data_IF_384545944832
#
_entry.id   IF_384545944832
#
_cell.length_a   1.000
_cell.length_b   1.000
_cell.length_c   1.000
_cell.angle_alpha   90.00
_cell.angle_beta   90.00
_cell.angle_gamma   90.00
#
_symmetry.space_group_name_H-M   'P 1'
#
loop_
_entity.id
_entity.type
_entity.pdbx_description
1 polymer ?
#
# COMPACT_ATOMS: atom_id res chain seq x y z
N UNK A 1 -32.71 22.21 9.96
CA UNK A 1 -31.85 21.32 9.48
C UNK A 1 -30.39 21.60 10.08
N UNK A 2 -30.52 21.04 11.07
CA UNK A 2 -29.50 20.90 12.29
C UNK A 2 -28.56 20.00 11.79
N UNK A 3 -27.70 20.71 11.36
CA UNK A 3 -26.32 20.17 10.94
C UNK A 3 -25.70 18.98 11.79
N UNK A 4 -25.93 17.51 12.19
CA UNK A 4 -25.41 16.63 12.88
C UNK A 4 -23.41 16.83 12.89
N UNK A 5 -22.99 17.68 13.10
CA UNK A 5 -21.74 17.61 13.10
C UNK A 5 -21.04 16.25 14.00
N UNK A 6 -21.39 15.35 13.56
CA UNK A 6 -20.34 14.23 14.11
C UNK A 6 -19.13 14.47 14.25
N UNK A 7 -18.81 15.25 15.15
CA UNK A 7 -17.26 15.20 15.59
C UNK A 7 -16.37 14.05 15.88
N UNK A 8 -16.20 13.78 15.05
CA UNK A 8 -15.22 11.92 15.07
C UNK A 8 -14.25 12.59 15.46
N UNK A 9 -13.95 12.89 16.57
CA UNK A 9 -12.56 13.76 16.84
C UNK A 9 -11.43 12.48 16.71
N UNK A 10 -12.20 10.97 16.97
CA UNK A 10 -10.84 10.31 16.70
C UNK A 10 -10.47 10.14 15.19
N UNK A 11 -11.27 10.06 14.36
CA UNK A 11 -11.07 10.55 13.04
C UNK A 11 -10.03 11.38 12.55
N UNK A 12 -10.37 13.05 12.94
CA UNK A 12 -9.67 13.84 12.52
C UNK A 12 -7.86 14.08 13.61
N UNK A 13 -8.05 13.15 14.56
CA UNK A 13 -6.59 13.07 15.39
C UNK A 13 -6.06 12.24 14.45
N UNK A 14 -6.64 10.82 13.96
CA UNK A 14 -5.81 9.80 12.98
C UNK A 14 -5.25 10.54 11.74
N UNK A 15 -6.45 11.48 11.13
CA UNK A 15 -5.92 11.97 10.01
C UNK A 15 -5.27 13.56 9.99
N UNK A 16 -4.67 14.55 10.79
CA UNK A 16 -4.02 15.03 11.38
C UNK A 16 -2.40 14.45 11.76
N UNK A 17 -3.00 13.27 12.60
CA UNK A 17 -1.30 12.05 12.94
C UNK A 17 -0.66 11.78 11.58
N UNK A 18 -1.23 11.16 10.65
CA UNK A 18 -1.30 10.98 9.19
C UNK A 18 -0.28 11.89 8.55
N UNK A 19 -0.82 13.23 8.69
CA UNK A 19 -0.04 13.98 7.91
C UNK A 19 0.82 14.78 8.52
N UNK A 20 0.72 14.79 9.94
CA UNK A 20 2.51 15.36 10.64
C UNK A 20 3.27 14.06 10.22
N UNK A 21 2.92 12.77 10.67
CA UNK A 21 3.53 11.66 10.11
C UNK A 21 4.22 11.83 8.65
N UNK A 22 3.83 11.98 7.71
CA UNK A 22 4.52 12.54 6.66
C UNK A 22 5.06 13.15 6.14
N UNK A 23 5.01 14.74 7.14
CA UNK A 23 6.22 15.83 7.37
C UNK A 23 7.36 15.37 7.88
N UNK A 24 7.13 14.41 8.82
CA UNK A 24 8.22 14.19 9.24
C UNK A 24 9.06 13.05 8.52
N UNK A 25 8.76 11.84 8.40
CA UNK A 25 9.28 11.85 6.83
C UNK A 25 9.92 12.51 5.66
N UNK A 26 9.10 13.23 4.90
CA UNK A 26 9.62 14.44 3.77
C UNK A 26 10.75 14.99 4.49
N UNK A 27 11.07 15.52 5.59
CA UNK A 27 12.03 16.21 6.64
C UNK A 27 12.93 15.21 6.54
N UNK A 28 12.87 14.24 7.16
CA UNK A 28 14.25 12.55 7.34
C UNK A 28 14.95 12.93 5.83
N UNK A 29 14.11 12.10 5.13
CA UNK A 29 14.50 12.00 3.86
C UNK A 29 13.55 12.51 2.18
N UNK A 30 13.97 13.96 1.89
CA UNK A 30 13.35 14.38 1.36
C UNK A 30 13.33 13.37 -0.29
N UNK A 31 14.14 12.84 -0.54
CA UNK A 31 14.82 12.15 -1.98
C UNK A 31 13.77 10.88 -2.06
N UNK A 32 13.81 10.18 -0.50
CA UNK A 32 12.97 8.68 -0.56
C UNK A 32 11.22 9.45 -0.84
N UNK A 33 10.57 10.44 -0.27
CA UNK A 33 9.88 11.15 -0.63
C UNK A 33 9.35 11.71 -2.11
N UNK A 34 10.03 12.13 -2.49
CA UNK A 34 10.01 12.61 -3.88
C UNK A 34 9.91 11.20 -5.00
N UNK A 35 10.68 10.37 -5.04
CA UNK A 35 10.86 9.23 -5.26
C UNK A 35 9.81 8.06 -5.06
N UNK A 36 8.50 8.32 -3.83
CA UNK A 36 7.19 7.98 -3.62
C UNK A 36 6.41 8.62 -4.39
N UNK A 37 6.57 10.08 -4.58
CA UNK A 37 5.80 10.43 -5.71
C UNK A 37 5.67 10.75 -6.97
N UNK A 38 6.89 9.92 -7.57
CA UNK A 38 7.16 9.70 -8.81
C UNK A 38 6.39 8.78 -9.54
N UNK A 39 5.77 9.19 -10.71
CA UNK A 39 5.10 8.04 -11.58
C UNK A 39 6.35 7.29 -12.31
N UNK A 40 7.22 7.65 -12.42
CA UNK A 40 8.31 7.66 -13.55
C UNK A 40 9.68 6.32 -12.70
N UNK A 41 8.77 5.70 -12.09
CA UNK A 41 10.05 5.24 -11.36
C UNK A 41 11.36 3.91 -12.15
N UNK A 42 11.14 3.91 -13.31
CA UNK A 42 12.63 3.25 -14.01
C UNK A 42 13.95 3.24 -13.75
N UNK A 43 14.28 4.50 -13.23
CA UNK A 43 15.59 4.47 -12.53
C UNK A 43 15.89 3.96 -11.33
N UNK A 44 14.93 3.82 -10.78
CA UNK A 44 15.09 3.20 -9.02
C UNK A 44 16.02 1.53 -9.72
N UNK A 45 15.38 0.97 -10.95
CA UNK A 45 16.08 -0.36 -10.91
C UNK A 45 17.69 -0.58 -10.50
N UNK A 46 18.37 0.53 -10.90
CA UNK A 46 19.46 0.57 -11.14
C UNK A 46 20.40 0.90 -9.86
N UNK A 47 19.88 1.74 -8.72
CA UNK A 47 20.31 1.85 -7.66
C UNK A 47 20.35 1.09 -6.39
N UNK A 48 19.98 -0.02 -6.93
CA UNK A 48 19.72 -1.39 -6.19
C UNK A 48 20.90 -2.58 -5.83
N UNK A 49 21.72 -1.91 -6.60
CA UNK A 49 23.15 -2.82 -6.49
C UNK A 49 23.77 -2.82 -5.52
N UNK A 50 24.01 -2.20 -4.47
CA UNK A 50 24.82 -1.89 -3.71
C UNK A 50 24.43 -2.16 -2.10
N UNK A 51 23.17 -2.89 -1.60
CA UNK A 51 22.99 -3.35 -0.02
C UNK A 51 21.91 -4.43 0.18
N UNK A 52 22.69 -5.49 0.79
CA UNK A 52 21.85 -6.66 0.63
C UNK A 52 20.45 -6.19 1.86
N UNK A 53 20.68 -5.52 2.46
CA UNK A 53 19.97 -5.20 3.19
C UNK A 53 18.96 -3.79 2.54
N UNK A 54 18.31 -4.07 1.61
CA UNK A 54 17.75 -2.77 0.59
C UNK A 54 16.36 -1.82 1.01
N UNK A 55 15.45 -2.63 2.13
CA UNK A 55 14.62 -1.67 2.53
C UNK A 55 14.92 -0.83 3.50
N UNK A 56 15.19 0.45 3.06
CA UNK A 56 15.25 1.46 3.91
C UNK A 56 14.51 1.67 5.36
N UNK A 57 14.33 1.73 6.80
CA UNK A 57 13.76 1.94 7.87
C UNK A 57 12.27 2.69 7.65
N UNK A 58 12.92 3.95 6.84
CA UNK A 58 11.95 4.66 6.04
C UNK A 58 11.23 4.44 5.33
N UNK A 59 11.00 3.41 4.16
CA UNK A 59 10.35 2.82 3.59
C UNK A 59 9.46 2.11 4.35
N UNK A 60 9.64 1.02 5.09
CA UNK A 60 8.11 0.38 6.32
C UNK A 60 7.90 1.54 6.70
N UNK A 61 8.28 2.89 6.88
CA UNK A 61 7.59 3.92 7.81
C UNK A 61 6.08 4.33 6.52
N UNK A 62 6.46 4.74 5.52
CA UNK A 62 5.70 5.17 4.62
C UNK A 62 4.90 3.65 4.36
N UNK A 63 5.01 2.91 4.64
CA UNK A 63 4.19 1.57 4.48
C UNK A 63 3.12 1.48 5.21
N UNK A 64 3.61 1.56 6.73
CA UNK A 64 2.78 1.71 7.34
C UNK A 64 1.56 3.08 7.58
N UNK A 65 2.25 3.82 6.79
CA UNK A 65 1.09 5.04 7.00
C UNK A 65 -0.03 4.58 5.66
N UNK A 66 0.28 4.24 4.59
CA UNK A 66 -0.13 2.92 3.09
C UNK A 66 -1.61 2.50 4.24
N UNK A 67 -0.85 1.81 5.54
CA UNK A 67 -1.68 0.60 6.08
C UNK A 67 -2.76 1.48 6.58
N UNK A 68 -2.26 2.38 7.54
CA UNK A 68 -3.32 3.29 7.97
C UNK A 68 -4.57 4.18 7.22
N UNK A 69 -4.36 4.55 5.99
CA UNK A 69 -4.54 5.47 5.42
C UNK A 69 -5.78 4.53 4.56
N UNK A 70 -5.44 3.37 3.61
CA UNK A 70 -6.22 2.07 3.42
C UNK A 70 -7.02 1.66 4.50
N UNK A 71 -6.80 1.65 5.69
CA UNK A 71 -7.67 0.49 6.98
C UNK A 71 -8.83 1.83 7.38
N UNK A 72 -8.30 3.48 7.37
CA UNK A 72 -9.55 4.45 6.93
C UNK A 72 -10.40 4.38 6.10
N UNK A 73 -10.03 4.19 5.18
CA UNK A 73 -10.92 4.24 3.66
C UNK A 73 -11.83 3.23 3.89
N UNK A 74 -10.83 2.01 4.27
CA UNK A 74 -12.30 0.45 4.12
C UNK A 74 -12.87 0.37 5.46
N UNK A 75 -12.67 1.10 6.41
CA UNK A 75 -13.84 1.14 7.05
C UNK A 75 -14.44 2.13 6.77
N UNK A 76 -14.78 3.23 6.07
CA UNK A 76 -15.90 3.70 5.37
C UNK A 76 -16.61 3.51 4.57
N UNK A 77 -16.16 2.81 3.90
CA UNK A 77 -16.39 1.38 3.02
C UNK A 77 -17.64 0.51 3.88
N UNK A 78 -17.31 -0.08 5.01
CA UNK A 78 -18.21 -1.19 6.32
C UNK A 78 -19.05 0.08 6.79
N UNK A 79 -18.82 0.77 7.15
CA UNK A 79 -19.94 1.84 8.00
C UNK A 79 -19.80 3.29 7.41
N UNK A 80 -21.26 3.99 7.31
CA UNK A 80 -20.83 5.29 7.05
C UNK A 80 -20.75 6.27 8.62
N UNK A 81 -20.71 5.63 9.51
CA UNK A 81 -19.97 6.21 10.81
C UNK A 81 -18.59 5.53 11.25
N UNK A 82 -17.46 6.53 10.66
CA UNK A 82 -16.20 5.48 11.75
C UNK A 82 -16.69 5.06 12.42
N UNK A 83 -15.94 3.91 12.79
CA UNK A 83 -15.85 3.29 14.25
C UNK A 83 -14.05 3.27 14.38
N UNK A 84 -14.02 3.62 15.32
CA UNK A 84 -12.42 3.02 15.60
C UNK A 84 -12.08 1.78 15.81
N UNK A 85 -13.16 0.64 16.15
CA UNK A 85 -13.44 -0.73 16.90
C UNK A 85 -12.43 -1.33 14.97
N UNK A 86 -13.97 -1.28 14.57
CA UNK A 86 -13.44 -1.55 13.30
C UNK A 86 -12.51 -1.54 12.13
N UNK A 87 -11.86 0.29 12.52
CA UNK A 87 -10.63 0.70 12.52
C UNK A 87 -9.20 -0.47 12.54
N UNK A 88 -9.35 -0.56 14.12
CA UNK A 88 -8.16 -0.91 14.25
C UNK A 88 -7.92 -2.82 13.87
N UNK A 89 -9.13 -3.40 13.61
CA UNK A 89 -9.44 -4.70 13.20
C UNK A 89 -8.69 -4.56 11.76
N UNK A 90 -9.26 -3.60 10.74
CA UNK A 90 -9.00 -3.76 9.11
C UNK A 90 -7.20 -3.13 9.53
N UNK A 91 -6.85 -2.34 10.27
CA UNK A 91 -5.52 -2.01 10.12
C UNK A 91 -4.57 -3.61 10.97
N UNK A 92 -5.06 -4.46 11.59
CA UNK A 92 -4.29 -5.39 11.91
C UNK A 92 -4.69 -6.38 11.05
N UNK A 93 -5.41 -6.60 10.33
CA UNK A 93 -5.60 -7.73 9.37
C UNK A 93 -4.84 -7.65 7.87
N UNK A 94 -4.74 -5.92 7.63
CA UNK A 94 -3.61 -5.43 6.42
C UNK A 94 -2.17 -5.93 7.05
N UNK A 95 -1.69 -5.27 8.01
CA UNK A 95 -0.94 -5.19 9.04
C UNK A 95 -0.04 -6.33 8.89
N UNK A 96 -0.74 -7.79 9.12
CA UNK A 96 -0.11 -8.88 9.59
C UNK A 96 -0.42 -9.61 8.31
N UNK A 97 -1.31 -9.37 6.91
CA UNK A 97 -1.11 -9.34 5.49
C UNK A 97 0.10 -9.08 4.79
N UNK A 98 0.41 -7.72 4.72
CA UNK A 98 1.21 -7.70 4.42
C UNK A 98 2.93 -7.98 4.61
N UNK A 99 2.67 -8.27 6.22
CA UNK A 99 4.38 -8.36 6.90
C UNK A 99 4.34 -9.68 6.18
N UNK A 100 3.26 -10.73 6.84
CA UNK A 100 3.49 -12.27 6.04
C UNK A 100 4.12 -12.58 4.87
N UNK A 101 3.12 -11.62 3.47
CA UNK A 101 3.61 -11.45 2.31
C UNK A 101 4.80 -11.76 2.07
N UNK A 102 5.56 -10.20 2.68
CA UNK A 102 6.92 -9.85 2.46
C UNK A 102 8.38 -11.20 3.00
N UNK A 103 7.49 -11.79 4.02
CA UNK A 103 8.25 -12.81 4.84
C UNK A 103 8.25 -13.65 3.77
N UNK A 104 7.28 -14.12 2.69
CA UNK A 104 7.08 -14.77 2.16
C UNK A 104 7.92 -14.65 0.38
N UNK A 105 7.80 -13.71 0.46
CA UNK A 105 8.69 -12.94 -1.25
C UNK A 105 10.48 -13.62 -0.82
N UNK A 106 10.69 -13.18 0.73
CA UNK A 106 12.01 -13.26 1.05
C UNK A 106 12.48 -15.12 1.18
N UNK A 107 11.68 -15.48 1.52
CA UNK A 107 11.73 -17.41 1.70
C UNK A 107 11.95 -17.52 0.48
N UNK A 108 10.94 -17.60 -0.23
CA UNK A 108 10.96 -18.30 -1.91
C UNK A 108 12.06 -17.26 -2.99
N UNK A 109 12.47 -16.22 -2.37
CA UNK A 109 13.76 -15.92 -2.65
C UNK A 109 14.99 -16.42 -2.99
N UNK A 110 14.73 -16.94 -1.38
CA UNK A 110 16.32 -17.72 -1.34
C UNK A 110 16.04 -19.34 -1.33
N UNK A 111 14.83 -19.84 -1.34
CA UNK A 111 14.38 -21.05 -1.78
C UNK A 111 15.16 -21.33 -3.49
N UNK A 112 14.68 -20.80 -4.22
CA UNK A 112 14.97 -20.63 -5.58
C UNK A 112 16.16 -19.92 -6.16
N UNK A 113 17.15 -19.81 -5.33
CA UNK A 113 18.45 -18.73 -5.49
C UNK A 113 17.69 -17.61 -6.52
N UNK A 114 16.83 -17.24 -6.62
CA UNK A 114 16.12 -15.99 -7.15
C UNK A 114 16.16 -14.69 -6.63
N UNK A 115 17.23 -14.51 -5.52
CA UNK A 115 17.06 -13.53 -4.20
C UNK A 115 17.27 -12.01 -4.60
N UNK A 116 17.70 -12.41 -5.40
CA UNK A 116 18.12 -10.97 -6.07
C UNK A 116 16.91 -10.21 -6.85
N UNK A 117 16.23 -10.82 -7.90
CA UNK A 117 15.29 -10.10 -8.21
C UNK A 117 14.04 -10.66 -7.62
N UNK A 118 13.59 -11.54 -7.04
CA UNK A 118 12.44 -11.28 -5.57
C UNK A 118 12.65 -10.00 -4.93
N UNK A 119 13.47 -9.48 -4.27
CA UNK A 119 13.86 -8.53 -3.40
C UNK A 119 13.96 -7.12 -4.11
N UNK A 120 13.80 -7.13 -5.31
CA UNK A 120 13.47 -5.75 -6.42
C UNK A 120 12.72 -5.67 -6.56
N UNK A 121 11.80 -6.97 -7.10
CA UNK A 121 10.14 -6.90 -6.82
C UNK A 121 9.20 -6.29 -5.60
N UNK A 122 9.66 -6.97 -4.97
CA UNK A 122 9.29 -7.03 -2.97
C UNK A 122 9.48 -5.20 -3.67
N UNK A 123 10.45 -5.06 -3.29
CA UNK A 123 10.69 -3.33 -2.78
C UNK A 123 10.02 -2.57 -4.14
N UNK A 124 10.20 -2.55 -5.38
CA UNK A 124 9.48 -1.57 -6.74
C UNK A 124 7.34 -2.10 -5.98
N UNK A 125 7.05 -3.03 -5.55
CA UNK A 125 5.57 -2.93 -4.98
C UNK A 125 5.94 -2.01 -3.75
N UNK A 126 6.71 -2.31 -2.99
CA UNK A 126 6.39 -1.31 -1.50
C UNK A 126 6.61 0.12 -2.21
N UNK A 127 7.18 0.30 -2.58
CA UNK A 127 7.44 2.32 -3.55
C UNK A 127 5.97 2.52 -4.15
N UNK A 128 5.44 1.30 -4.45
CA UNK A 128 4.09 1.77 -5.24
C UNK A 128 3.08 1.96 -3.86
N UNK A 129 3.50 0.99 -3.24
CA UNK A 129 2.09 1.12 -2.14
C UNK A 129 2.47 2.33 -1.23
N UNK A 130 3.66 2.70 -1.18
CA UNK A 130 3.94 3.77 -0.50
C UNK A 130 3.27 5.18 -0.98
N UNK A 131 3.44 5.19 -2.33
CA UNK A 131 3.21 6.13 -3.32
C UNK A 131 1.63 6.58 -3.00
N UNK A 132 0.40 4.89 -3.41
CA UNK A 132 -0.91 5.11 -2.62
C UNK A 132 -1.30 5.37 -1.78
N UNK A 133 -0.07 5.46 -0.45
CA UNK A 133 -0.79 5.67 0.84
C UNK A 133 -0.13 7.01 1.20
N UNK A 134 0.18 7.92 0.49
CA UNK A 134 -0.33 9.64 0.37
C UNK A 134 -1.05 9.90 -0.38
N UNK A 135 -1.66 9.53 -1.50
CA UNK A 135 -2.86 10.05 -2.03
C UNK A 135 -3.98 9.30 -1.52
N UNK A 136 -4.08 7.93 -0.73
CA UNK A 136 -4.97 7.58 -0.20
C UNK A 136 -5.52 8.62 1.17
N UNK A 137 -4.22 9.48 1.51
CA UNK A 137 -4.27 10.49 2.68
C UNK A 137 -5.24 11.31 2.28
N UNK A 138 -5.26 11.95 0.94
CA UNK A 138 -6.24 13.12 0.42
C UNK A 138 -7.89 12.56 0.25
N UNK A 139 -7.63 11.19 -0.35
CA UNK A 139 -8.94 10.74 0.00
C UNK A 139 -9.79 10.25 0.75
N UNK A 140 -9.04 10.05 1.62
CA UNK A 140 -9.74 10.05 3.55
C UNK A 140 -10.05 11.36 3.45
N UNK A 141 -9.55 12.46 3.43
CA UNK A 141 -9.81 14.05 3.78
C UNK A 141 -11.35 14.26 2.74
N UNK A 142 -11.00 14.16 1.77
CA UNK A 142 -12.49 13.82 0.59
C UNK A 142 -14.00 12.73 1.02
N UNK A 143 -13.39 11.95 1.63
CA UNK A 143 -14.43 11.20 2.64
C UNK A 143 -15.08 11.87 3.53
N UNK A 144 -14.19 12.11 4.46
CA UNK A 144 -14.32 12.45 6.06
C UNK A 144 -15.55 13.72 6.10
N UNK A 145 -14.30 15.34 5.17
CA UNK A 145 -15.31 15.97 5.18
C UNK A 145 -16.39 16.46 3.92
N UNK A 146 -16.81 15.16 3.08
CA UNK A 146 -17.44 15.78 1.92
C UNK A 146 -19.07 15.62 2.76
N UNK A 147 -20.22 16.22 1.83
CA UNK A 147 -21.54 16.24 1.63
C UNK A 147 -21.79 15.35 1.65
N UNK A 148 -21.34 14.61 0.47
CA UNK A 148 -22.05 13.09 -0.23
C UNK A 148 -21.82 11.50 0.47
N UNK A 149 -23.04 10.60 0.41
CA UNK A 149 -22.55 9.65 0.97
C UNK A 149 -21.04 9.20 1.32
N UNK A 150 -20.72 8.82 2.28
CA UNK A 150 -19.12 8.04 2.63
C UNK A 150 -18.97 7.04 2.18
N UNK A 151 -20.21 6.27 2.15
CA UNK A 151 -19.62 4.80 1.39
C UNK A 151 -19.77 4.63 0.01
N UNK A 152 -20.88 5.77 -0.69
CA UNK A 152 -20.44 5.80 -1.92
C UNK A 152 -18.99 6.09 -2.65
N UNK A 153 -18.58 7.25 -1.92
CA UNK A 153 -16.98 7.56 -2.09
C UNK A 153 -16.12 7.03 -1.69
N UNK A 154 -15.89 6.44 -0.77
CA UNK A 154 -15.14 5.30 -0.50
C UNK A 154 -15.31 4.24 -1.06
N UNK A 155 -16.00 3.64 -1.98
CA UNK A 155 -16.40 2.64 -2.78
C UNK A 155 -15.96 3.43 -3.81
N UNK A 156 -15.59 4.48 -4.43
CA UNK A 156 -15.06 5.14 -5.90
C UNK A 156 -13.75 4.73 -5.38
N UNK A 157 -13.45 5.64 -4.27
CA UNK A 157 -11.59 5.85 -3.70
C UNK A 157 -10.97 4.23 -3.68
N UNK A 158 -12.12 3.50 -3.46
CA UNK A 158 -11.47 2.10 -3.47
C UNK A 158 -11.21 1.58 -4.76
N UNK A 159 -12.62 2.01 -5.79
CA UNK A 159 -11.92 1.37 -7.61
C UNK A 159 -11.07 2.25 -7.91
N UNK A 160 -10.72 3.02 -7.31
CA UNK A 160 -9.54 3.94 -8.13
C UNK A 160 -8.07 3.40 -7.24
N UNK A 161 -7.84 2.98 -6.55
CA UNK A 161 -6.87 2.53 -5.56
C UNK A 161 -6.94 1.16 -6.49
N UNK A 162 -7.48 0.00 -6.87
CA UNK A 162 -7.50 -1.52 -6.86
C UNK A 162 -7.35 -0.77 -8.71
N UNK A 163 -7.50 0.10 -9.41
CA UNK A 163 -7.06 0.80 -10.46
C UNK A 163 -5.37 1.02 -10.85
N UNK A 164 -5.35 1.70 -9.47
CA UNK A 164 -3.49 2.09 -9.33
C UNK A 164 -2.92 1.07 -9.15
N UNK A 165 -3.33 -0.06 -8.51
CA UNK A 165 -2.60 -1.51 -7.70
C UNK A 165 -2.26 -2.10 -9.15
N UNK A 166 -3.68 -2.35 -10.24
CA UNK A 166 -3.34 -3.02 -11.60
C UNK A 166 -2.21 -2.40 -12.48
N UNK A 167 -2.47 -1.15 -12.71
CA UNK A 167 -1.09 -0.12 -13.35
C UNK A 167 0.21 -0.32 -12.81
N UNK A 168 0.15 -0.23 -11.07
CA UNK A 168 1.36 -0.68 -10.76
C UNK A 168 1.93 -1.77 -10.77
N UNK A 169 1.37 -3.12 -11.06
CA UNK A 169 1.66 -4.36 -11.66
C UNK A 169 2.45 -4.41 -12.65
N UNK A 170 1.20 -3.86 -13.60
CA UNK A 170 1.84 -3.74 -15.23
C UNK A 170 3.20 -3.34 -15.18
N UNK A 171 3.65 -2.14 -14.58
CA UNK A 171 4.66 -1.47 -14.83
C UNK A 171 5.52 -2.14 -14.13
N UNK A 172 6.09 -2.86 -13.08
CA UNK A 172 6.55 -3.80 -12.19
C UNK A 172 7.17 -4.41 -13.52
N UNK A 173 5.97 -5.25 -14.26
CA UNK A 173 6.07 -6.17 -14.95
C UNK A 173 7.11 -6.10 -16.44
N UNK A 174 6.23 -4.84 -16.87
CA UNK A 174 7.06 -4.06 -18.11
C UNK A 174 8.75 -3.84 -17.56
N UNK A 175 8.83 -3.30 -16.59
CA UNK A 175 10.57 -3.03 -15.98
C UNK A 175 11.42 -4.45 -15.88
N UNK A 176 10.67 -5.45 -15.40
CA UNK A 176 11.43 -6.77 -15.37
C UNK A 176 11.14 -7.61 -16.10
N UNK A 177 10.93 -7.52 -17.26
CA UNK A 177 10.47 -8.44 -18.17
C UNK A 177 11.72 -9.35 -18.53
N UNK A 178 13.02 -8.62 -18.66
CA UNK A 178 13.72 -9.36 -19.72
C UNK A 178 14.45 -10.39 -18.39
N UNK A 179 14.22 -10.25 -16.99
CA UNK A 179 14.51 -10.99 -15.69
C UNK A 179 13.67 -11.87 -15.78
N UNK A 180 11.98 -11.74 -15.47
CA UNK A 180 10.95 -12.41 -15.75
C UNK A 180 10.96 -13.34 -16.49
N UNK A 181 11.17 -13.10 -18.47
CA UNK A 181 11.34 -13.88 -19.07
C UNK A 181 12.36 -15.62 -18.91
N UNK A 182 13.69 -15.38 -18.67
CA UNK A 182 14.83 -15.92 -18.07
C UNK A 182 14.54 -17.30 -17.31
N UNK A 183 12.99 -16.81 -16.26
CA UNK A 183 13.17 -17.45 -14.94
C UNK A 183 11.62 -17.37 -14.78
N UNK A 184 10.40 -17.36 -16.09
CA UNK A 184 9.14 -17.88 -16.57
C UNK A 184 8.33 -18.36 -15.38
N UNK A 185 9.12 -19.49 -15.38
CA UNK A 185 8.01 -21.15 -14.78
C UNK A 185 8.15 -20.43 -13.29
N UNK A 186 9.15 -20.24 -12.59
CA UNK A 186 9.19 -19.78 -11.34
C UNK A 186 8.31 -18.81 -11.28
N UNK A 187 8.64 -17.62 -11.80
CA UNK A 187 7.52 -16.35 -11.73
C UNK A 187 6.19 -16.55 -11.73
N UNK A 188 5.64 -17.22 -13.07
CA UNK A 188 4.22 -17.66 -12.95
C UNK A 188 3.71 -18.66 -11.61
N UNK A 189 4.24 -19.50 -11.44
CA UNK A 189 4.10 -20.32 -10.51
C UNK A 189 3.96 -19.27 -8.85
N UNK A 190 4.97 -18.45 -8.96
CA UNK A 190 4.73 -17.68 -7.52
C UNK A 190 3.77 -16.62 -7.78
N UNK A 191 3.10 -15.97 -9.20
CA UNK A 191 2.17 -14.69 -9.05
C UNK A 191 0.52 -15.92 -8.99
N UNK A 192 0.47 -16.81 -9.09
CA UNK A 192 -0.59 -18.12 -8.98
C UNK A 192 -0.69 -18.05 -7.93
N UNK A 193 0.15 -18.68 -7.17
CA UNK A 193 -0.01 -19.44 -6.05
C UNK A 193 0.33 -18.31 -5.03
N UNK A 194 0.76 -17.06 -4.38
CA UNK A 194 1.64 -16.86 -3.72
C UNK A 194 0.66 -14.94 -3.32
N UNK A 195 0.64 -14.99 -4.84
CA UNK A 195 0.14 -13.29 -5.10
C UNK A 195 -1.28 -13.40 -5.10
N UNK A 196 -2.31 -14.10 -5.68
CA UNK A 196 -3.39 -14.74 -6.30
C UNK A 196 -4.13 -14.94 -5.14
N UNK A 197 -4.21 -16.10 -4.79
CA UNK A 197 -4.47 -16.44 -3.21
C UNK A 197 -4.80 -15.82 -1.88
N UNK A 198 -3.62 -15.49 -1.61
CA UNK A 198 -3.67 -14.48 -0.54
C UNK A 198 -4.55 -13.43 -0.63
N UNK A 199 -4.71 -12.32 -1.91
CA UNK A 199 -5.44 -11.45 -1.90
C UNK A 199 -7.02 -12.08 -2.03
N UNK A 200 -7.20 -12.94 -2.60
CA UNK A 200 -8.80 -13.67 -3.08
C UNK A 200 -9.06 -13.79 -1.49
N UNK A 201 -8.63 -14.41 -0.31
CA UNK A 201 -8.84 -14.68 0.92
C UNK A 201 -9.05 -13.00 1.61
N UNK A 202 -8.17 -12.22 1.67
CA UNK A 202 -8.02 -10.90 1.85
C UNK A 202 -9.57 -10.36 1.98
N UNK A 203 -9.78 -10.11 0.72
CA UNK A 203 -11.39 -10.02 -0.51
C UNK A 203 -12.73 -10.67 0.70
N UNK A 204 -12.67 -11.65 0.88
CA UNK A 204 -13.32 -12.73 1.28
C UNK A 204 -13.59 -12.69 2.62
N UNK A 205 -12.99 -12.20 3.56
CA UNK A 205 -12.47 -11.99 4.98
C UNK A 205 -12.91 -10.60 5.08
N UNK A 206 -12.57 -9.55 4.69
CA UNK A 206 -12.81 -7.98 4.66
C UNK A 206 -13.62 -7.45 4.01
N UNK A 207 -14.36 -7.74 2.92
CA UNK A 207 -15.38 -7.37 2.36
C UNK A 207 -16.65 -8.19 2.23
#
# INVERSE_FOLDING_TARGET
MIRDIISNDSLTVLLFGSIFFMIILKKIDPVIFSQNLSFRKKELVNKFSTSLWGIKFLEILYNLLFISNMSILLAFFKDQRFDLIIYYELFKYIFIFLTLKLLFDVIIGKLFSINRIMKSYAWQKLVYCNSLGIVLLLFNFLVAYTIFDKQYMASFFIALSILYLIFAYFSIFFSMKKVIFKNWFYFILYLCTLEIIPYYYLISNVL
#
